data_IF_666299997113
#
_entry.id   IF_666299997113
#
_cell.length_a   1.000
_cell.length_b   1.000
_cell.length_c   1.000
_cell.angle_alpha   90.00
_cell.angle_beta   90.00
_cell.angle_gamma   90.00
#
_symmetry.space_group_name_H-M   'P 1'
#
loop_
_entity.id
_entity.type
_entity.pdbx_description
1 polymer ?
#
# COMPACT_ATOMS: atom_id res chain seq x y z
N UNK A 1 52.42 -1.44 -5.07
CA UNK A 1 51.47 -0.71 -6.24
C UNK A 1 50.03 -0.62 -5.01
N UNK A 2 49.33 0.22 -5.32
CA UNK A 2 47.77 0.21 -4.55
C UNK A 2 46.65 -1.43 -5.73
N UNK A 3 46.93 -2.19 -4.65
CA UNK A 3 46.34 -3.43 -4.92
C UNK A 3 44.38 -3.32 -4.89
N UNK A 4 44.42 -2.03 -4.94
CA UNK A 4 42.57 -1.20 -4.28
C UNK A 4 42.28 -1.75 -5.63
N UNK A 5 41.26 -2.71 -5.85
CA UNK A 5 39.96 -2.88 -6.61
C UNK A 5 38.90 -1.77 -7.01
N UNK A 6 38.18 -1.76 -5.46
CA UNK A 6 37.13 -0.34 -5.44
C UNK A 6 37.44 0.00 -4.47
N UNK A 7 37.26 1.15 -3.75
CA UNK A 7 36.50 1.44 -2.58
C UNK A 7 37.55 0.94 -1.52
N UNK A 8 38.77 1.19 -1.90
CA UNK A 8 40.04 -0.03 -0.90
C UNK A 8 40.13 -1.04 -0.65
N UNK A 9 39.03 -1.95 -0.92
CA UNK A 9 38.77 -3.41 -1.34
C UNK A 9 40.16 -4.06 -2.35
N UNK A 10 40.55 -5.17 -1.56
CA UNK A 10 41.48 -5.78 -2.61
C UNK A 10 40.26 -6.52 -4.06
N UNK A 11 40.18 -7.02 -5.04
CA UNK A 11 39.75 -8.18 -5.72
C UNK A 11 38.88 -8.89 -4.92
N UNK A 12 39.67 -9.59 -4.00
CA UNK A 12 38.93 -10.69 -3.28
C UNK A 12 38.56 -10.36 -2.59
N UNK A 13 38.15 -9.65 -1.99
CA UNK A 13 37.29 -8.83 -0.59
C UNK A 13 36.04 -8.35 -1.54
N UNK A 14 36.64 -7.70 -2.13
CA UNK A 14 35.18 -7.20 -3.15
C UNK A 14 33.84 -8.69 -3.71
N UNK A 15 34.84 -9.59 -4.46
CA UNK A 15 33.72 -10.15 -4.68
C UNK A 15 33.35 -11.12 -3.55
N UNK A 16 33.69 -11.43 -1.86
CA UNK A 16 33.27 -11.78 -1.07
C UNK A 16 32.12 -10.95 -0.17
N UNK A 17 32.18 -9.51 -0.62
CA UNK A 17 31.04 -8.52 -0.15
C UNK A 17 30.00 -8.57 -0.71
N UNK A 18 30.44 -8.90 -2.48
CA UNK A 18 29.00 -8.12 -3.63
C UNK A 18 28.58 -10.11 -3.78
N UNK A 19 28.67 -11.23 -3.29
CA UNK A 19 28.47 -12.04 -2.80
C UNK A 19 27.54 -12.30 -1.24
N UNK A 20 27.95 -11.67 -0.80
CA UNK A 20 27.25 -11.58 0.69
C UNK A 20 25.98 -10.37 0.25
N UNK A 21 26.26 -9.46 -0.44
CA UNK A 21 25.11 -8.74 -0.48
C UNK A 21 23.90 -9.62 -1.27
N UNK A 22 24.74 -10.25 -2.43
CA UNK A 22 23.69 -10.65 -3.34
C UNK A 22 22.49 -11.88 -2.64
N UNK A 23 23.56 -12.54 -2.04
CA UNK A 23 22.81 -13.37 -0.35
C UNK A 23 21.55 -12.94 0.07
N UNK A 24 22.24 -12.11 0.73
CA UNK A 24 21.13 -11.09 1.91
C UNK A 24 20.17 -10.05 0.69
N UNK A 25 20.22 -9.56 0.05
CA UNK A 25 19.12 -8.95 -1.18
C UNK A 25 18.34 -10.74 -1.68
N UNK A 26 18.83 -11.49 -1.93
CA UNK A 26 17.68 -12.71 -2.16
C UNK A 26 16.74 -13.16 -0.94
N UNK A 27 17.44 -13.13 0.09
CA UNK A 27 16.62 -13.55 1.47
C UNK A 27 15.85 -12.57 1.48
N UNK A 28 16.37 -10.98 1.41
CA UNK A 28 15.03 -9.95 1.73
C UNK A 28 14.08 -10.19 1.04
N UNK A 29 14.28 -10.76 -0.46
CA UNK A 29 12.91 -10.89 -1.43
C UNK A 29 12.67 -12.01 -1.60
N UNK A 30 12.76 -13.05 -0.66
CA UNK A 30 12.11 -14.30 -0.41
C UNK A 30 11.07 -14.13 0.83
N UNK A 31 11.35 -13.36 1.70
CA UNK A 31 10.91 -13.31 2.96
C UNK A 31 9.84 -11.95 2.87
N UNK A 32 10.48 -10.84 1.71
CA UNK A 32 9.26 -9.37 1.66
C UNK A 32 8.89 -9.75 0.13
N UNK A 33 7.63 -9.94 0.51
CA UNK A 33 6.65 -10.41 -0.85
C UNK A 33 6.54 -9.33 -1.28
N UNK A 34 6.26 -9.04 -2.44
CA UNK A 34 5.87 -7.83 -3.38
C UNK A 34 4.35 -7.56 -4.04
N UNK A 35 4.07 -6.20 -3.69
CA UNK A 35 2.76 -6.08 -3.48
C UNK A 35 1.70 -6.72 -4.28
N UNK A 36 1.99 -7.20 -5.65
CA UNK A 36 1.07 -8.21 -6.40
C UNK A 36 0.91 -9.40 -5.67
N UNK A 37 1.69 -9.81 -4.74
CA UNK A 37 1.50 -11.20 -4.07
C UNK A 37 1.10 -10.70 -3.16
N UNK A 38 1.28 -9.74 -2.48
CA UNK A 38 0.28 -9.96 -1.13
C UNK A 38 -1.02 -9.22 -1.72
N UNK A 39 -1.38 -8.11 -2.37
CA UNK A 39 -2.62 -8.05 -2.92
C UNK A 39 -3.80 -9.16 -3.32
N UNK A 40 -2.42 -10.45 -4.13
CA UNK A 40 -3.09 -11.26 -4.90
C UNK A 40 -3.66 -12.03 -4.46
N UNK A 41 -3.06 -12.05 -3.00
CA UNK A 41 -3.49 -13.21 -1.82
C UNK A 41 -5.08 -12.58 -1.16
N UNK A 42 -4.96 -11.28 -0.79
CA UNK A 42 -6.07 -10.48 -0.60
C UNK A 42 -7.29 -10.49 -1.10
N UNK A 43 -7.02 -10.31 -2.77
CA UNK A 43 -8.13 -10.53 -3.74
C UNK A 43 -8.41 -11.78 -4.38
N UNK A 44 -8.14 -13.28 -4.12
CA UNK A 44 -8.25 -14.45 -4.41
C UNK A 44 -9.63 -14.91 -4.70
N UNK A 45 -9.65 -15.04 -5.85
CA UNK A 45 -11.24 -15.53 -6.14
C UNK A 45 -12.37 -14.28 -6.18
N UNK A 46 -11.89 -13.47 -6.04
CA UNK A 46 -13.01 -12.09 -6.29
C UNK A 46 -13.14 -11.86 -7.66
N UNK A 47 -14.42 -10.91 -7.42
CA UNK A 47 -15.11 -10.69 -8.65
C UNK A 47 -15.20 -9.01 -8.75
N UNK A 48 -15.12 -9.14 -9.71
CA UNK A 48 -15.13 -7.74 -9.89
C UNK A 48 -16.55 -6.29 -9.47
N UNK A 49 -17.46 -6.92 -9.35
CA UNK A 49 -18.89 -6.80 -8.40
C UNK A 49 -18.65 -6.71 -6.93
N UNK A 50 -17.99 -7.39 -6.57
CA UNK A 50 -17.85 -8.03 -5.15
C UNK A 50 -16.91 -7.30 -4.35
N UNK A 51 -16.09 -6.94 -5.28
CA UNK A 51 -15.10 -6.04 -5.02
C UNK A 51 -15.40 -4.38 -4.56
N UNK A 52 -15.96 -4.17 -6.10
CA UNK A 52 -16.66 -2.79 -5.59
C UNK A 52 -17.64 -2.39 -4.50
N UNK A 53 -18.29 -3.77 -4.48
CA UNK A 53 -19.42 -3.71 -3.25
C UNK A 53 -18.54 -3.38 -1.70
N UNK A 54 -17.67 -4.02 -1.46
CA UNK A 54 -17.02 -4.40 -0.47
C UNK A 54 -16.17 -2.84 -0.49
N UNK A 55 -15.35 -2.31 -1.50
CA UNK A 55 -14.35 -1.15 -1.38
C UNK A 55 -14.93 0.03 -1.27
N UNK A 56 -16.28 -0.03 -2.12
CA UNK A 56 -16.71 1.30 -2.88
C UNK A 56 -15.85 1.84 -4.01
N UNK A 57 -14.94 1.44 -4.28
CA UNK A 57 -14.07 1.05 -5.29
C UNK A 57 -14.68 1.28 -7.27
N UNK A 58 -13.83 1.63 -8.37
CA UNK A 58 -14.47 1.14 -9.63
C UNK A 58 -14.29 0.00 -9.82
N UNK A 59 -14.52 -1.20 -10.05
CA UNK A 59 -14.49 -2.40 -10.74
C UNK A 59 -13.07 -2.27 -11.20
N UNK A 60 -12.74 -1.54 -12.57
CA UNK A 60 -11.47 -1.54 -13.11
C UNK A 60 -10.06 -1.39 -11.67
N UNK A 61 -10.35 -0.79 -10.47
CA UNK A 61 -9.06 -1.17 -9.62
C UNK A 61 -9.15 -2.33 -9.10
N UNK A 62 -9.97 -3.29 -9.33
CA UNK A 62 -9.17 -5.16 -8.80
C UNK A 62 -8.34 -5.26 -9.94
N UNK A 63 -8.11 -4.97 -11.11
CA UNK A 63 -7.51 -5.15 -12.17
C UNK A 63 -6.20 -4.71 -11.84
N UNK A 64 -6.42 -3.50 -12.12
CA UNK A 64 -5.03 -2.13 -11.59
C UNK A 64 -4.50 -3.30 -10.81
N UNK A 65 -4.55 -3.30 -9.68
CA UNK A 65 -4.27 -3.64 -8.49
C UNK A 65 -3.34 -5.10 -8.38
N UNK A 66 -4.43 -5.69 -9.03
CA UNK A 66 -3.36 -7.14 -9.50
C UNK A 66 -2.39 -7.47 -10.68
N UNK A 67 -2.09 -6.11 -11.36
CA UNK A 67 -1.56 -6.33 -12.98
C UNK A 67 -0.64 -5.47 -12.77
N UNK A 68 -1.42 -4.17 -12.30
CA UNK A 68 -0.04 -2.69 -12.88
C UNK A 68 0.43 -1.80 -11.71
N UNK A 69 -0.50 -1.73 -10.43
CA UNK A 69 0.11 -1.38 -9.34
C UNK A 69 1.69 -2.17 -9.29
N UNK A 70 2.86 -0.64 -8.87
CA UNK A 70 3.91 -1.06 -8.68
C UNK A 70 4.50 -0.05 -7.81
N UNK A 71 5.53 0.26 -7.45
CA UNK A 71 6.38 1.14 -6.74
C UNK A 71 6.59 2.80 -7.29
N UNK A 72 6.33 2.33 -8.68
CA UNK A 72 6.71 3.84 -9.90
C UNK A 72 5.40 4.84 -9.92
N UNK A 73 4.18 3.77 -9.97
CA UNK A 73 2.93 3.92 -10.31
C UNK A 73 1.91 3.48 -8.71
N UNK A 74 2.06 3.75 -8.16
CA UNK A 74 1.52 3.31 -6.47
C UNK A 74 0.33 3.73 -6.77
N UNK A 75 -1.20 3.56 -6.03
CA UNK A 75 -2.16 3.89 -5.80
C UNK A 75 -2.26 4.87 -4.67
N UNK A 76 -3.66 5.56 -4.92
CA UNK A 76 -3.61 6.20 -3.80
C UNK A 76 -3.67 5.77 -2.64
N UNK A 77 -3.05 6.11 -1.05
CA UNK A 77 -3.26 5.31 0.14
C UNK A 77 -5.18 5.55 0.59
N UNK A 78 -5.39 6.20 -0.08
CA UNK A 78 -7.14 5.82 0.04
C UNK A 78 -7.20 4.68 -0.65
N UNK A 79 -7.20 4.28 -1.90
CA UNK A 79 -7.19 3.19 -2.38
C UNK A 79 -7.15 1.72 -1.53
N UNK A 80 -5.96 1.52 -1.31
CA UNK A 80 -5.54 0.56 0.03
C UNK A 80 -5.95 0.57 1.79
N UNK A 81 -6.21 1.55 2.19
CA UNK A 81 -7.35 1.71 3.31
C UNK A 81 -8.14 1.13 2.69
N UNK A 82 -8.82 1.55 1.88
CA UNK A 82 -10.54 1.02 1.06
C UNK A 82 -10.70 -0.11 1.17
N UNK A 83 -9.49 -0.93 0.47
CA UNK A 83 -9.45 -2.43 0.42
C UNK A 83 -9.23 -2.85 1.61
N UNK A 84 -7.84 -2.48 2.45
CA UNK A 84 -7.81 -2.82 4.06
C UNK A 84 -9.55 -3.08 4.75
N UNK A 85 -10.40 -1.66 4.86
CA UNK A 85 -11.20 -2.15 5.02
C UNK A 85 -12.67 -2.80 4.98
N UNK A 86 -12.99 -2.63 2.95
CA UNK A 86 -13.43 -3.74 2.84
C UNK A 86 -13.50 -5.59 2.83
N UNK A 87 -12.05 -5.30 3.01
CA UNK A 87 -11.94 -6.90 3.38
C UNK A 87 -11.07 -7.41 5.29
N UNK A 88 -11.64 -6.01 6.09
CA UNK A 88 -11.06 -6.30 7.25
C UNK A 88 -10.05 -6.85 7.75
N UNK A 89 -8.74 -6.46 6.66
CA UNK A 89 -7.56 -6.45 7.23
C UNK A 89 -7.22 -5.43 8.09
N UNK A 90 -6.52 -5.97 9.29
CA UNK A 90 -5.72 -4.93 10.01
C UNK A 90 -4.48 -3.77 9.55
N UNK A 91 -4.12 -3.46 10.93
CA UNK A 91 -3.22 -2.13 10.45
C UNK A 91 -1.94 -2.90 10.01
N UNK A 92 -1.01 -3.85 10.01
CA UNK A 92 -0.39 -4.57 9.88
C UNK A 92 -0.47 -5.16 8.57
N UNK A 93 -1.61 -5.66 7.95
CA UNK A 93 -1.72 -5.77 6.82
C UNK A 93 -1.57 -4.36 5.36
N UNK A 94 -2.15 -3.48 6.31
CA UNK A 94 -2.04 -2.08 5.65
C UNK A 94 -0.64 -1.89 5.28
N UNK A 95 0.14 -1.63 6.58
CA UNK A 95 1.44 -1.28 6.46
C UNK A 95 2.10 -2.33 5.49
N UNK A 96 1.97 -3.60 5.32
CA UNK A 96 2.70 -4.59 5.04
C UNK A 96 2.72 -3.96 3.23
N UNK A 97 1.09 -3.79 2.88
CA UNK A 97 1.02 -3.16 1.42
C UNK A 97 1.18 -1.99 1.08
N UNK A 98 1.77 -1.19 2.20
CA UNK A 98 2.24 0.02 1.53
C UNK A 98 3.41 0.01 1.04
N UNK A 99 4.11 -0.59 2.97
CA UNK A 99 5.53 -0.74 2.27
C UNK A 99 6.08 -1.95 1.22
N UNK A 100 5.12 -2.65 0.67
CA UNK A 100 5.74 -3.51 -0.60
C UNK A 100 5.59 -2.39 -1.88
N UNK A 101 5.47 -1.03 -1.89
CA UNK A 101 4.97 0.12 -2.64
C UNK A 101 5.92 1.18 -2.33
N UNK A 102 6.87 1.13 -1.34
CA UNK A 102 8.28 1.97 -0.95
C UNK A 102 7.14 3.02 -0.39
N UNK A 103 5.58 2.89 0.50
CA UNK A 103 4.92 3.75 1.18
C UNK A 103 5.54 3.43 2.46
N UNK A 104 5.14 4.56 3.61
CA UNK A 104 4.41 4.24 4.93
C UNK A 104 3.70 5.08 5.15
N UNK A 105 2.92 4.70 6.53
CA UNK A 105 2.05 5.86 7.45
C UNK A 105 2.54 7.22 8.00
N UNK A 106 2.92 8.14 7.44
CA UNK A 106 3.12 9.39 8.39
C UNK A 106 1.94 9.82 9.32
N UNK A 107 2.98 9.51 10.66
CA UNK A 107 2.27 9.85 12.05
C UNK A 107 1.80 11.04 12.34
N UNK A 108 2.97 11.86 11.48
CA UNK A 108 2.28 13.56 11.63
C UNK A 108 1.36 13.82 10.65
N UNK A 109 0.58 13.03 9.86
CA UNK A 109 -0.37 13.24 8.87
C UNK A 109 -1.50 12.91 9.76
N UNK A 110 -2.18 13.97 9.83
CA UNK A 110 -3.87 14.05 10.22
C UNK A 110 -4.74 13.31 9.57
N UNK A 111 -4.47 12.39 8.33
CA UNK A 111 -4.89 11.96 7.31
C UNK A 111 -4.82 10.36 7.47
N UNK A 112 -3.60 10.15 7.80
CA UNK A 112 -2.56 8.66 7.97
C UNK A 112 -3.19 8.48 9.47
N UNK A 113 -3.22 9.00 10.22
CA UNK A 113 -3.58 8.95 11.57
C UNK A 113 -4.80 8.52 11.69
N UNK A 114 -5.82 8.79 11.39
CA UNK A 114 -6.89 8.95 11.20
C UNK A 114 -7.27 6.97 10.57
N UNK A 115 -6.33 6.84 8.90
CA UNK A 115 -6.54 5.74 8.51
C UNK A 115 -6.11 4.75 9.39
N UNK A 116 -5.00 5.22 10.24
CA UNK A 116 -4.57 4.06 11.56
C UNK A 116 -5.48 4.22 12.48
N UNK A 117 -6.23 4.70 12.84
CA UNK A 117 -7.24 4.51 13.74
C UNK A 117 -8.71 3.66 13.13
N UNK A 118 -9.09 3.32 12.00
CA UNK A 118 -10.04 3.30 11.47
C UNK A 118 -9.57 1.51 11.43
N UNK A 119 -8.68 1.29 10.87
CA UNK A 119 -8.01 0.45 10.79
C UNK A 119 -7.45 -0.71 12.56
N UNK A 120 -7.96 -0.11 13.53
CA UNK A 120 -7.89 -0.52 14.84
C UNK A 120 -8.37 -0.43 15.84
N UNK A 121 -9.09 0.91 15.96
CA UNK A 121 -10.39 1.50 16.51
C UNK A 121 -11.88 0.78 16.03
N UNK A 122 -11.81 1.06 14.90
CA UNK A 122 -13.40 0.99 14.24
C UNK A 122 -13.27 0.05 13.35
N UNK A 123 -12.35 -1.44 13.75
CA UNK A 123 -12.34 -2.36 12.07
C UNK A 123 -14.15 -3.31 12.46
N UNK A 124 -14.30 -3.71 11.22
CA UNK A 124 -15.71 -4.28 10.98
C UNK A 124 -16.58 -3.39 10.53
N UNK A 125 -16.61 -1.84 10.32
CA UNK A 125 -17.25 -1.45 9.89
C UNK A 125 -17.08 -1.20 8.53
N UNK A 126 -18.31 -0.99 8.20
CA UNK A 126 -18.24 -0.44 6.50
C UNK A 126 -17.43 0.93 5.38
N UNK A 127 -17.38 1.15 4.31
CA UNK A 127 -16.73 2.37 3.90
C UNK A 127 -17.71 3.08 4.17
N UNK A 128 -18.65 2.94 3.88
CA UNK A 128 -19.79 4.18 4.58
C UNK A 128 -19.45 4.54 5.62
N UNK A 129 -19.67 3.81 6.59
CA UNK A 129 -19.28 4.39 7.94
C UNK A 129 -17.89 4.76 8.42
N UNK A 130 -16.90 4.45 7.73
CA UNK A 130 -15.76 4.71 8.04
C UNK A 130 -15.50 6.24 7.34
N UNK A 131 -16.41 6.64 6.23
CA UNK A 131 -16.13 8.09 5.90
C UNK A 131 -17.21 8.67 6.82
N UNK A 132 -17.86 8.34 7.03
CA UNK A 132 -18.86 9.48 8.32
C UNK A 132 -17.84 9.68 9.68
N UNK A 133 -17.02 8.76 9.74
CA UNK A 133 -15.68 8.57 10.73
C UNK A 133 -15.16 9.73 10.36
N UNK A 134 -14.26 9.89 9.08
CA UNK A 134 -13.70 10.41 8.62
C UNK A 134 -14.06 12.13 8.70
N UNK A 135 -14.71 12.17 8.37
CA UNK A 135 -15.98 13.31 8.05
C UNK A 135 -16.14 14.15 9.42
N UNK A 136 -16.18 13.20 10.56
CA UNK A 136 -16.17 14.21 11.42
C UNK A 136 -14.98 14.12 12.23
N UNK A 137 -13.61 13.39 11.72
CA UNK A 137 -12.50 14.11 11.91
C UNK A 137 -12.29 14.73 11.36
N UNK A 138 -12.66 15.77 10.48
CA UNK A 138 -12.39 16.64 9.52
C UNK A 138 -11.13 16.16 8.36
N UNK A 139 -11.30 15.08 8.29
CA UNK A 139 -10.66 14.65 6.66
C UNK A 139 -11.23 15.35 5.90
N UNK A 140 -10.75 16.07 4.62
CA UNK A 140 -10.90 16.17 3.55
C UNK A 140 -11.52 15.41 2.64
N UNK A 141 -12.98 15.43 1.59
CA UNK A 141 -13.27 14.08 1.22
C UNK A 141 -12.43 13.72 0.08
N UNK A 142 -11.41 14.44 -0.65
CA UNK A 142 -10.80 13.63 -1.57
C UNK A 142 -9.45 13.07 -1.03
N UNK A 143 -9.11 12.56 0.41
CA UNK A 143 -9.39 11.59 0.84
C UNK A 143 -10.32 10.22 1.88
N UNK A 144 -11.28 10.11 1.32
CA UNK A 144 -12.64 9.29 1.65
C UNK A 144 -11.72 8.63 0.92
N UNK A 145 -12.36 7.20 1.55
CA UNK A 145 -12.13 5.91 0.97
C UNK A 145 -13.25 5.59 0.05
N UNK A 146 -13.10 4.72 -1.09
CA UNK A 146 -13.41 3.96 -2.48
C UNK A 146 -13.29 5.43 -3.16
N UNK A 147 -14.64 5.58 -3.80
CA UNK A 147 -14.50 6.21 -5.52
C UNK A 147 -14.37 7.89 -5.07
N UNK A 148 -14.65 7.95 -3.69
CA UNK A 148 -14.73 9.39 -3.66
C UNK A 148 -13.57 10.49 -3.57
N UNK A 149 -12.66 9.68 -3.36
CA UNK A 149 -11.29 10.52 -3.78
C UNK A 149 -10.88 10.89 -5.19
N UNK A 150 -11.78 10.25 -5.87
CA UNK A 150 -12.21 10.63 -7.81
C UNK A 150 -12.77 11.89 -8.26
N UNK A 151 -13.91 12.21 -7.22
CA UNK A 151 -14.81 12.50 -7.32
C UNK A 151 -14.20 14.28 -7.54
N UNK A 152 -14.14 14.36 -9.26
CA UNK A 152 -13.64 15.76 -10.54
C UNK A 152 -14.27 16.99 -9.17
N UNK A 153 -13.00 17.91 -8.92
CA UNK A 153 -13.17 19.34 -9.03
C UNK A 153 -14.43 19.50 -9.35
N UNK A 154 -15.81 19.73 -8.77
CA UNK A 154 -16.60 20.82 -9.49
C UNK A 154 -16.46 21.80 -9.39
N UNK A 155 -16.19 22.50 -10.55
CA UNK A 155 -15.99 23.81 -10.79
C UNK A 155 -17.24 24.47 -10.76
N UNK A 156 -17.42 25.20 -9.70
CA UNK A 156 -18.58 26.00 -9.50
C UNK A 156 -18.75 27.03 -10.75
N UNK A 157 -19.77 27.00 -11.33
CA UNK A 157 -19.68 27.93 -12.34
C UNK A 157 -19.81 29.77 -11.30
#
# INVERSE_FOLDING_TARGET
MNDNFIAGYSYSEWQAIEKEFLRDYDNFSLYNKPFRELIGKVLDGETYMSFANKTHLSENMLYRLKKQVDEKDPPQRSTIISVCVGYNLDIMMAQSLLYSLGLGFNRFSKRDYAYSFLLTRCRGKSVDECNEILKKLGIESKYWLGSYAKKKRTTSK
#
